data_IF_245377857168
#
_entry.id   IF_245377857168
#
_cell.length_a   1.000
_cell.length_b   1.000
_cell.length_c   1.000
_cell.angle_alpha   90.00
_cell.angle_beta   90.00
_cell.angle_gamma   90.00
#
_symmetry.space_group_name_H-M   'P 1'
#
loop_
_entity.id
_entity.type
_entity.pdbx_description
1 polymer ?
#
# COMPACT_ATOMS: atom_id res chain seq x y z
N UNK A 1 -8.75 -16.55 -5.37
CA UNK A 1 -8.14 -16.35 -6.67
C UNK A 1 -6.22 -16.25 -6.00
N UNK A 2 -5.78 -16.71 -7.38
CA UNK A 2 -4.25 -17.33 -7.58
C UNK A 2 -3.65 -15.77 -7.24
N UNK A 3 -2.12 -15.71 -6.73
CA UNK A 3 -1.41 -14.51 -6.38
C UNK A 3 -0.90 -13.95 -7.97
N UNK A 4 -0.73 -14.91 -8.99
CA UNK A 4 -0.50 -14.09 -10.50
C UNK A 4 -1.81 -13.76 -10.66
N UNK A 5 -3.09 -14.18 -10.23
CA UNK A 5 -4.33 -13.10 -10.97
C UNK A 5 -4.42 -12.14 -10.40
N UNK A 6 -4.26 -12.22 -8.67
CA UNK A 6 -4.42 -11.09 -8.26
C UNK A 6 -2.92 -9.62 -8.60
N UNK A 7 -2.01 -10.22 -9.23
CA UNK A 7 -0.62 -9.40 -9.28
C UNK A 7 -1.33 -8.71 -10.66
N UNK A 8 -1.54 -9.50 -11.28
CA UNK A 8 -2.11 -9.25 -12.92
C UNK A 8 -3.60 -7.90 -12.65
N UNK A 9 -4.67 -8.01 -12.10
CA UNK A 9 -5.57 -7.30 -11.91
C UNK A 9 -4.92 -6.16 -10.96
N UNK A 10 -4.02 -6.07 -9.81
CA UNK A 10 -3.78 -4.74 -9.58
C UNK A 10 -2.80 -4.24 -10.59
N UNK A 11 -2.49 -5.04 -11.53
CA UNK A 11 -1.13 -3.88 -12.19
C UNK A 11 -2.31 -3.22 -13.83
N UNK A 12 -3.19 -4.14 -14.19
CA UNK A 12 -4.08 -3.63 -14.75
C UNK A 12 -4.87 -2.35 -13.97
N UNK A 13 -5.20 -2.15 -13.25
CA UNK A 13 -5.89 -1.14 -12.63
C UNK A 13 -4.85 -0.35 -12.27
N UNK A 14 -3.91 -0.03 -11.25
CA UNK A 14 -2.44 0.58 -11.73
C UNK A 14 -2.28 1.39 -12.95
N UNK A 15 -2.31 0.52 -14.32
CA UNK A 15 -2.21 1.16 -15.53
C UNK A 15 -3.87 2.08 -16.07
N UNK A 16 -4.93 1.72 -15.84
CA UNK A 16 -5.72 2.30 -15.68
C UNK A 16 -5.36 3.51 -15.03
N UNK A 17 -5.27 3.71 -13.84
CA UNK A 17 -5.17 5.11 -13.05
C UNK A 17 -3.83 6.26 -13.55
N UNK A 18 -2.81 5.11 -14.19
CA UNK A 18 -1.88 6.39 -14.50
C UNK A 18 -2.26 6.72 -16.14
N UNK A 19 -3.00 6.04 -16.96
CA UNK A 19 -3.48 6.52 -18.01
C UNK A 19 -4.67 7.90 -17.62
N UNK A 20 -5.28 7.98 -15.99
CA UNK A 20 -6.19 9.19 -15.63
C UNK A 20 -5.26 10.23 -15.42
N UNK A 21 -3.62 10.27 -14.64
CA UNK A 21 -3.06 11.47 -14.13
C UNK A 21 -2.34 11.70 -15.33
N UNK A 22 -3.33 12.99 -16.02
CA UNK A 22 -3.22 13.83 -17.01
C UNK A 22 -2.15 15.11 -16.06
N UNK A 23 -1.47 16.30 -16.77
CA UNK A 23 -0.92 17.52 -16.27
C UNK A 23 -2.61 18.23 -16.27
N UNK A 24 -2.09 18.93 -15.36
CA UNK A 24 -3.13 20.45 -15.64
C UNK A 24 -2.61 21.60 -16.50
N UNK A 25 -3.09 21.86 -17.61
CA UNK A 25 -2.87 23.16 -18.65
C UNK A 25 -2.95 24.27 -18.08
N UNK A 26 -3.22 24.61 -16.27
CA UNK A 26 -2.67 25.81 -15.71
C UNK A 26 -4.08 26.70 -15.97
N UNK A 27 -4.92 27.52 -15.10
CA UNK A 27 -5.95 28.38 -14.64
C UNK A 27 -6.61 28.93 -16.60
N UNK A 28 -6.56 27.49 -17.20
CA UNK A 28 -7.87 27.78 -18.62
C UNK A 28 -9.28 26.78 -18.09
N UNK A 29 -10.06 27.81 -17.82
CA UNK A 29 -11.84 27.48 -18.05
C UNK A 29 -12.11 26.26 -18.85
N UNK A 30 -11.57 25.59 -19.63
CA UNK A 30 -10.99 24.43 -20.61
C UNK A 30 -10.23 23.05 -20.12
N UNK A 31 -9.41 23.80 -18.64
CA UNK A 31 -8.61 22.46 -18.51
C UNK A 31 -9.87 21.48 -17.43
N UNK A 32 -9.98 20.17 -18.42
CA UNK A 32 -10.91 19.14 -18.13
C UNK A 32 -9.83 18.34 -17.12
N UNK A 33 -8.70 18.31 -16.71
CA UNK A 33 -7.90 17.64 -16.20
C UNK A 33 -8.65 17.04 -14.96
N UNK A 34 -8.27 15.99 -14.73
CA UNK A 34 -8.65 15.25 -13.44
C UNK A 34 -8.42 15.82 -11.80
N UNK A 35 -8.68 16.27 -11.26
CA UNK A 35 -7.93 16.66 -9.99
C UNK A 35 -7.53 16.44 -8.95
N UNK A 36 -6.09 16.60 -8.46
CA UNK A 36 -5.37 15.41 -7.44
C UNK A 36 -6.47 14.71 -6.51
N UNK A 37 -7.48 15.39 -5.69
CA UNK A 37 -8.47 15.13 -4.78
C UNK A 37 -8.93 13.54 -5.53
N UNK A 38 -9.76 13.47 -6.51
CA UNK A 38 -10.36 12.89 -7.30
C UNK A 38 -9.35 11.60 -7.68
N UNK A 39 -7.91 11.26 -8.16
CA UNK A 39 -6.99 10.72 -7.99
C UNK A 39 -6.96 10.23 -6.97
N UNK A 40 -6.88 10.77 -5.61
CA UNK A 40 -6.46 10.03 -4.20
C UNK A 40 -7.30 9.44 -3.83
N UNK A 41 -8.86 9.72 -4.12
CA UNK A 41 -9.73 9.15 -3.81
C UNK A 41 -9.73 7.56 -4.03
N UNK A 42 -9.65 7.51 -5.85
CA UNK A 42 -9.47 6.53 -6.41
C UNK A 42 -8.12 5.86 -6.07
N UNK A 43 -6.54 6.30 -6.12
CA UNK A 43 -5.81 5.65 -5.06
C UNK A 43 -6.68 4.79 -3.96
N UNK A 44 -6.63 5.42 -3.34
CA UNK A 44 -7.22 4.86 -1.65
C UNK A 44 -8.02 4.30 -1.78
N UNK A 45 -9.11 3.78 -2.59
CA UNK A 45 -10.22 3.14 -2.80
C UNK A 45 -9.49 1.61 -3.55
N UNK A 46 -8.89 2.06 -4.52
CA UNK A 46 -7.68 0.86 -4.92
C UNK A 46 -6.92 -0.05 -3.58
N UNK A 47 -5.99 0.72 -3.23
CA UNK A 47 -5.30 0.50 -2.30
C UNK A 47 -6.02 -0.61 -0.97
N UNK A 48 -7.29 0.37 -0.86
CA UNK A 48 -8.12 -0.54 0.32
C UNK A 48 -8.58 -1.72 -0.06
N UNK A 49 -8.84 -1.80 -1.27
CA UNK A 49 -9.70 -3.33 -2.01
C UNK A 49 -8.33 -4.43 -1.78
N UNK A 50 -7.26 -3.70 -2.26
CA UNK A 50 -5.60 -4.88 -2.43
C UNK A 50 -5.24 -5.28 -1.06
N UNK A 51 -5.08 -4.38 -0.48
CA UNK A 51 -4.72 -4.66 1.28
C UNK A 51 -5.90 -5.34 1.69
N UNK A 52 -6.74 -5.85 1.83
CA UNK A 52 -8.13 -7.07 2.25
C UNK A 52 -7.87 -8.42 1.39
N UNK A 53 -7.57 -8.11 0.33
CA UNK A 53 -7.04 -8.70 -0.52
C UNK A 53 -6.25 -9.70 0.24
N UNK A 54 -4.93 -9.44 -0.04
CA UNK A 54 -3.74 -9.59 0.33
C UNK A 54 -3.38 -10.63 1.45
N UNK A 55 -4.75 -10.51 2.40
CA UNK A 55 -4.31 -11.54 3.38
C UNK A 55 -4.46 -12.86 2.85
N UNK A 56 -5.07 -12.99 1.47
CA UNK A 56 -5.24 -14.36 1.24
C UNK A 56 -3.89 -14.89 1.30
N UNK A 57 -2.64 -13.80 0.86
CA UNK A 57 -1.48 -14.41 0.79
C UNK A 57 -0.65 -14.68 1.52
N UNK A 58 -1.31 -14.26 3.18
CA UNK A 58 -0.71 -13.69 4.51
C UNK A 58 -0.10 -12.42 4.46
N UNK A 59 -0.77 -11.60 4.00
CA UNK A 59 -0.16 -9.98 3.90
C UNK A 59 -1.24 -9.40 4.90
N UNK A 60 -0.97 -8.42 5.99
CA UNK A 60 -1.96 -7.63 6.72
C UNK A 60 -1.71 -6.36 6.99
N UNK A 61 -2.72 -5.50 7.05
CA UNK A 61 -2.26 -4.03 7.53
C UNK A 61 -2.70 -3.94 8.53
N UNK A 62 -1.85 -3.82 10.41
CA UNK A 62 -2.70 -3.14 11.40
C UNK A 62 -1.94 -1.61 11.59
N UNK A 63 -2.99 -1.53 12.13
CA UNK A 63 -3.00 0.08 12.39
C UNK A 63 -2.40 -0.07 14.03
N UNK A 64 -1.39 0.39 14.28
CA UNK A 64 -0.74 0.94 15.41
C UNK A 64 -1.13 2.20 16.15
N UNK A 65 -1.33 2.23 17.47
CA UNK A 65 -1.83 3.53 17.89
C UNK A 65 -0.56 3.82 18.86
N UNK A 66 0.09 4.91 18.30
CA UNK A 66 1.29 4.97 19.05
C UNK A 66 1.07 6.31 20.19
N UNK A 67 0.01 7.45 19.96
CA UNK A 67 -0.33 8.15 21.09
C UNK A 67 -1.31 7.68 22.11
N UNK A 68 -1.48 6.39 22.29
CA UNK A 68 -2.71 6.02 23.43
C UNK A 68 -1.63 6.30 24.92
N UNK A 69 -2.50 7.14 25.79
CA UNK A 69 -2.10 7.08 27.19
C UNK A 69 -2.30 6.17 28.33
N UNK A 70 -3.27 5.05 27.79
CA UNK A 70 -4.21 4.35 28.77
C UNK A 70 -3.08 3.23 29.20
N UNK A 71 -2.36 3.44 30.69
CA UNK A 71 -1.90 2.34 31.03
C UNK A 71 -2.19 1.10 31.29
N UNK A 72 -2.96 0.62 30.76
CA UNK A 72 -3.87 -0.77 30.81
C UNK A 72 -3.30 -2.30 29.97
N UNK A 73 -2.81 -1.19 28.80
CA UNK A 73 -2.38 -1.94 28.06
C UNK A 73 -0.63 -1.80 28.08
N UNK A 74 -0.35 -3.47 27.84
CA UNK A 74 1.28 -3.32 27.45
C UNK A 74 1.37 -3.18 26.03
N UNK A 75 2.46 -2.45 25.72
CA UNK A 75 2.79 -1.77 24.85
C UNK A 75 1.54 -0.56 23.78
N UNK A 76 1.55 -0.74 22.43
CA UNK A 76 0.80 -0.16 21.79
C UNK A 76 -0.42 -0.83 20.80
N UNK A 77 -2.21 -0.38 21.26
CA UNK A 77 -3.10 -1.13 20.91
C UNK A 77 -3.07 -1.21 19.22
N UNK A 78 -4.07 -2.01 18.91
CA UNK A 78 -3.42 -3.03 17.30
C UNK A 78 -4.86 -2.54 17.20
N UNK A 79 -5.43 -2.48 15.72
CA UNK A 79 -6.56 -2.60 15.35
C UNK A 79 -6.75 -3.21 13.55
N UNK A 80 -7.18 -3.68 13.27
CA UNK A 80 -7.06 -4.24 11.82
C UNK A 80 -9.01 -4.44 10.92
N UNK A 81 -8.54 -4.27 9.64
CA UNK A 81 -10.46 -4.36 9.52
C UNK A 81 -10.42 -5.91 9.03
N UNK A 82 -9.80 -7.14 9.46
CA UNK A 82 -9.90 -8.11 9.12
C UNK A 82 -10.82 -9.31 10.31
N UNK A 83 -11.18 -8.67 11.16
CA UNK A 83 -12.12 -9.15 12.32
C UNK A 83 -11.19 -10.26 13.39
N UNK A 84 -9.84 -10.36 12.99
CA UNK A 84 -8.98 -10.84 14.05
C UNK A 84 -8.37 -9.79 15.03
N UNK A 85 -7.87 -10.55 16.10
CA UNK A 85 -7.20 -9.39 17.11
C UNK A 85 -5.72 -10.11 16.84
N UNK A 86 -4.47 -8.73 16.70
CA UNK A 86 -3.33 -9.28 16.53
C UNK A 86 -2.42 -8.02 17.17
N UNK A 87 -1.96 -8.64 18.06
CA UNK A 87 -1.40 -7.96 19.37
C UNK A 87 0.08 -7.46 18.38
N UNK A 88 0.64 -6.09 18.94
CA UNK A 88 1.98 -5.68 18.77
C UNK A 88 2.69 -6.67 19.52
N UNK A 89 3.51 -7.05 17.88
CA UNK A 89 4.85 -7.42 18.16
C UNK A 89 4.39 -9.57 18.13
N UNK A 90 3.04 -9.36 17.72
CA UNK A 90 2.61 -11.02 17.60
C UNK A 90 3.72 -11.97 17.05
N UNK A 91 3.71 -13.28 17.87
CA UNK A 91 4.52 -14.46 17.68
C UNK A 91 4.68 -14.85 16.36
N UNK A 92 2.92 -14.67 15.79
CA UNK A 92 2.54 -15.38 14.61
C UNK A 92 2.76 -14.40 13.32
N UNK A 93 3.01 -13.32 13.49
CA UNK A 93 3.69 -12.99 12.32
C UNK A 93 4.96 -12.42 12.42
N UNK A 94 5.26 -11.84 11.06
CA UNK A 94 6.61 -10.90 10.54
C UNK A 94 6.23 -9.35 10.53
N UNK A 95 7.26 -8.42 11.92
CA UNK A 95 7.21 -7.20 11.35
C UNK A 95 8.15 -6.69 10.72
N UNK A 96 7.79 -6.43 9.37
CA UNK A 96 9.17 -6.09 8.62
C UNK A 96 9.47 -4.70 8.58
N UNK A 97 8.89 -3.75 9.24
CA UNK A 97 8.82 -2.73 9.52
C UNK A 97 8.53 -1.51 7.85
N UNK A 98 7.96 -2.67 7.20
CA UNK A 98 7.15 -1.51 6.53
C UNK A 98 5.68 -1.10 6.68
N UNK A 99 5.56 -0.13 6.45
CA UNK A 99 4.41 1.10 6.32
C UNK A 99 3.61 1.38 5.49
N UNK A 100 2.50 1.41 5.48
CA UNK A 100 1.61 2.47 4.47
C UNK A 100 1.58 3.78 5.13
N UNK A 101 1.56 3.91 6.35
CA UNK A 101 0.95 5.16 7.03
C UNK A 101 1.47 5.66 8.00
N UNK A 102 2.55 6.83 8.27
CA UNK A 102 2.50 6.94 9.66
C UNK A 102 2.23 8.48 10.10
N UNK A 103 1.18 9.34 10.90
CA UNK A 103 0.87 10.27 11.06
C UNK A 103 -0.13 10.39 12.26
N UNK A 104 -0.95 11.87 12.27
CA UNK A 104 -2.08 11.92 12.71
C UNK A 104 -2.95 11.72 11.97
N UNK A 105 -4.03 10.94 12.53
CA UNK A 105 -5.45 10.43 12.04
C UNK A 105 -6.51 10.60 13.05
N UNK A 106 -7.89 11.15 12.66
CA UNK A 106 -8.86 11.15 14.12
C UNK A 106 -9.32 9.96 13.18
N UNK A 107 -9.41 9.70 14.40
CA UNK A 107 -9.43 8.32 14.86
C UNK A 107 -10.37 7.65 16.51
N UNK A 108 -10.70 6.15 16.56
CA UNK A 108 -10.96 5.93 17.73
C UNK A 108 -10.33 5.21 18.41
N UNK A 109 -9.54 5.57 19.29
CA UNK A 109 -8.71 4.04 19.79
C UNK A 109 -9.17 2.96 20.32
N UNK A 110 -8.84 1.66 19.97
CA UNK A 110 -9.47 0.23 19.92
C UNK A 110 -9.26 0.00 21.42
N UNK A 111 -8.44 0.30 22.37
CA UNK A 111 -8.42 0.21 23.75
C UNK A 111 -9.76 0.31 24.74
N UNK A 112 -11.21 0.91 24.98
CA UNK A 112 -12.53 0.70 24.29
C UNK A 112 -13.20 1.51 23.50
N UNK A 113 -14.38 0.42 23.39
CA UNK A 113 -15.43 0.97 22.37
C UNK A 113 -15.97 2.56 22.98
N UNK A 114 -16.05 2.72 24.46
CA UNK A 114 -16.76 3.87 24.49
C UNK A 114 -15.45 5.48 24.42
N UNK A 115 -14.59 5.12 24.26
CA UNK A 115 -13.57 6.52 23.52
C UNK A 115 -14.50 6.72 22.41
N UNK A 116 -14.28 7.92 21.94
CA UNK A 116 -14.43 9.28 21.17
C UNK A 116 -13.89 9.31 20.04
N UNK A 117 -14.04 9.73 18.77
CA UNK A 117 -13.10 9.81 17.65
C UNK A 117 -12.06 10.75 18.24
N UNK A 118 -10.53 11.13 18.00
CA UNK A 118 -9.52 12.14 18.54
C UNK A 118 -8.87 12.17 17.79
N UNK A 119 -7.73 13.09 17.43
CA UNK A 119 -6.70 12.71 17.08
C UNK A 119 -5.48 12.16 17.63
N UNK A 120 -5.04 11.07 16.62
CA UNK A 120 -4.26 10.09 17.32
C UNK A 120 -3.10 10.11 16.22
N UNK A 121 -1.82 9.71 17.27
CA UNK A 121 -1.06 9.00 16.00
C UNK A 121 -0.81 7.95 16.15
N UNK A 122 -0.80 7.44 14.56
CA UNK A 122 -0.88 6.12 13.75
C UNK A 122 0.03 5.61 12.96
N UNK A 123 0.36 4.02 13.34
CA UNK A 123 1.29 3.23 12.04
C UNK A 123 0.71 2.61 11.79
N UNK A 124 0.02 2.66 9.73
CA UNK A 124 -0.42 1.33 9.43
C UNK A 124 0.71 0.45 9.16
N UNK A 125 1.01 -0.69 9.60
CA UNK A 125 2.14 -1.60 9.99
C UNK A 125 2.03 -2.54 9.04
N UNK A 126 2.65 -2.65 7.79
CA UNK A 126 2.74 -4.13 6.76
C UNK A 126 2.97 -5.72 7.72
N UNK A 127 2.49 -6.56 8.07
CA UNK A 127 2.69 -7.54 8.56
C UNK A 127 2.12 -8.75 7.91
N UNK A 128 3.74 -9.89 7.92
CA UNK A 128 3.35 -11.29 7.18
C UNK A 128 3.03 -12.28 8.28
N UNK A 129 2.21 -13.07 7.72
CA UNK A 129 2.00 -14.61 8.19
C UNK A 129 3.39 -15.29 8.61
N UNK A 130 3.67 -15.84 9.23
CA UNK A 130 5.05 -16.84 9.05
C UNK A 130 4.78 -18.02 8.48
N UNK A 131 4.30 -18.57 7.96
CA UNK A 131 3.71 -19.43 7.38
C UNK A 131 3.63 -18.80 5.97
N UNK A 132 3.44 -17.48 5.52
CA UNK A 132 3.63 -17.21 3.91
C UNK A 132 5.30 -17.34 3.15
N UNK A 133 4.94 -17.10 2.11
CA UNK A 133 6.06 -16.86 0.82
C UNK A 133 6.40 -15.52 1.50
N UNK A 134 7.62 -15.68 2.19
CA UNK A 134 7.88 -14.01 2.35
C UNK A 134 8.83 -13.24 1.29
N UNK A 135 9.13 -14.02 0.08
CA UNK A 135 9.53 -13.14 -0.73
C UNK A 135 8.82 -12.37 -1.71
N UNK A 136 7.43 -13.37 -1.84
CA UNK A 136 6.05 -12.68 -2.42
C UNK A 136 5.44 -11.54 -1.65
N UNK A 137 5.66 -12.08 -0.33
CA UNK A 137 4.79 -10.66 0.84
C UNK A 137 5.76 -9.61 0.69
N UNK A 138 7.29 -9.78 0.58
CA UNK A 138 8.04 -8.68 0.50
C UNK A 138 8.23 -7.72 -0.75
N UNK A 139 7.85 -8.33 -1.89
CA UNK A 139 7.86 -7.67 -2.94
C UNK A 139 6.50 -7.13 -3.47
N UNK A 140 5.43 -7.57 -2.61
CA UNK A 140 4.19 -7.09 -3.11
C UNK A 140 3.82 -6.32 -1.66
N UNK A 141 4.33 -6.21 -0.31
CA UNK A 141 4.63 -4.87 0.08
C UNK A 141 5.02 -3.98 -0.17
N UNK A 142 6.24 -4.10 -0.99
CA UNK A 142 7.01 -2.97 -1.87
C UNK A 142 5.63 -1.86 -2.74
N UNK A 143 5.26 -3.01 -3.63
CA UNK A 143 3.89 -2.45 -4.43
C UNK A 143 3.07 -1.89 -3.80
N UNK A 144 2.86 -2.21 -2.36
CA UNK A 144 1.60 -1.40 -2.14
C UNK A 144 1.83 -0.20 -1.47
N UNK A 145 3.26 -0.23 -0.48
CA UNK A 145 3.95 0.98 -0.06
C UNK A 145 3.65 2.28 -1.37
N UNK A 146 4.61 1.25 -2.77
CA UNK A 146 4.57 2.82 -4.27
C UNK A 146 3.25 3.14 -3.65
N UNK A 147 1.71 2.23 -4.28
CA UNK A 147 0.76 2.87 -4.40
C UNK A 147 0.99 3.96 -2.80
N UNK A 148 1.06 3.89 -1.82
CA UNK A 148 0.67 4.67 -0.62
C UNK A 148 1.66 5.95 -0.97
N UNK A 149 2.57 5.77 -1.16
CA UNK A 149 3.69 7.06 -1.79
C UNK A 149 2.40 7.33 -2.67
N UNK A 150 2.27 7.59 -4.18
CA UNK A 150 1.31 8.02 -4.80
C UNK A 150 0.44 8.72 -4.52
N UNK A 151 -0.44 8.44 -3.34
CA UNK A 151 -1.27 8.45 -2.40
C UNK A 151 -1.34 10.08 -1.56
N UNK A 152 0.04 9.89 -0.98
CA UNK A 152 0.49 10.99 -0.65
C UNK A 152 1.19 12.10 -1.57
N UNK A 153 1.62 11.74 -2.44
CA UNK A 153 1.84 12.91 -4.06
C UNK A 153 0.28 13.17 -4.40
N UNK A 154 -0.62 12.67 -4.12
CA UNK A 154 -1.77 13.38 -4.90
C UNK A 154 -2.38 14.11 -3.45
N UNK A 155 -1.99 15.15 -2.53
CA UNK A 155 -2.17 15.80 -1.89
C UNK A 155 -2.46 17.07 -2.63
N UNK A 156 -3.30 18.07 -2.37
CA UNK A 156 -3.56 19.45 -2.63
C UNK A 156 -1.94 20.24 -3.07
N UNK A 157 -2.57 21.06 -4.08
CA UNK A 157 -1.48 22.06 -4.78
C UNK A 157 0.55 20.74 -4.90
N UNK A 158 -0.02 19.54 -5.12
CA UNK A 158 1.39 18.17 -5.31
C UNK A 158 1.43 18.32 -6.67
N UNK A 159 2.53 17.89 -7.07
CA UNK A 159 2.70 17.51 -8.36
C UNK A 159 2.33 16.79 -8.61
N UNK A 160 1.92 16.29 -9.88
CA UNK A 160 1.03 15.12 -10.18
C UNK A 160 2.54 13.84 -11.22
N UNK A 161 3.55 14.34 -11.45
CA UNK A 161 4.76 13.55 -11.98
C UNK A 161 5.28 12.85 -10.41
N UNK A 162 5.18 12.78 -9.15
CA UNK A 162 5.69 12.00 -8.05
C UNK A 162 4.22 10.80 -7.91
N UNK A 163 2.75 11.44 -8.35
CA UNK A 163 2.17 10.15 -8.63
C UNK A 163 2.57 9.15 -9.82
N UNK A 164 3.09 10.05 -10.78
CA UNK A 164 3.22 8.71 -11.88
C UNK A 164 4.31 8.05 -11.80
N UNK A 165 5.60 8.08 -10.80
CA UNK A 165 6.71 7.79 -11.07
C UNK A 165 6.36 6.58 -9.64
N UNK A 166 5.85 6.69 -9.02
CA UNK A 166 5.21 6.26 -7.52
C UNK A 166 4.70 4.95 -8.25
N UNK A 167 3.31 5.15 -9.09
CA UNK A 167 2.56 3.84 -9.70
C UNK A 167 3.50 3.39 -10.64
N UNK A 168 4.41 3.96 -11.68
CA UNK A 168 4.92 3.21 -12.58
C UNK A 168 6.17 2.48 -11.90
N UNK A 169 6.79 2.61 -10.75
CA UNK A 169 7.35 2.22 -9.70
C UNK A 169 6.68 0.51 -9.66
N UNK A 170 5.26 0.80 -9.01
CA UNK A 170 4.65 -0.29 -8.15
C UNK A 170 4.65 -1.07 -9.94
N UNK A 171 3.98 -1.04 -10.78
CA UNK A 171 4.01 -1.62 -11.75
C UNK A 171 5.17 -2.39 -12.22
N UNK A 172 6.44 -1.77 -12.21
CA UNK A 172 7.64 -2.68 -12.81
C UNK A 172 7.86 -3.40 -11.55
N UNK A 173 7.34 -3.55 -10.42
CA UNK A 173 7.90 -4.52 -9.46
C UNK A 173 7.11 -5.63 -10.30
N UNK A 174 5.37 -5.31 -10.33
CA UNK A 174 4.36 -6.03 -10.43
C UNK A 174 5.13 -6.86 -11.82
N UNK A 175 5.60 -6.15 -12.64
CA UNK A 175 6.13 -7.12 -14.31
C UNK A 175 7.07 -7.88 -13.63
N UNK A 176 8.01 -7.66 -13.01
CA UNK A 176 8.80 -8.42 -12.33
C UNK A 176 8.38 -9.80 -11.12
N UNK A 177 7.44 -9.82 -10.49
CA UNK A 177 7.03 -10.77 -9.82
C UNK A 177 5.78 -11.55 -10.57
N UNK A 178 4.96 -11.28 -11.69
CA UNK A 178 4.36 -11.85 -12.96
C UNK A 178 5.32 -12.73 -13.55
N UNK A 179 6.15 -11.86 -14.56
CA UNK A 179 6.92 -13.06 -15.15
C UNK A 179 7.63 -14.19 -14.85
N UNK A 180 7.75 -15.16 -15.17
CA UNK A 180 8.76 -16.21 -14.79
C UNK A 180 10.53 -15.89 -14.60
N UNK A 181 11.38 -14.93 -14.91
CA UNK A 181 12.39 -14.10 -14.56
C UNK A 181 11.80 -12.98 -15.03
N UNK A 182 13.22 -11.91 -14.29
CA UNK A 182 13.21 -10.39 -14.68
C UNK A 182 14.05 -10.26 -15.69
N UNK A 183 13.03 -8.93 -16.22
CA UNK A 183 14.17 -8.63 -17.41
C UNK A 183 15.54 -8.27 -17.72
N UNK A 184 16.14 -8.41 -16.47
CA UNK A 184 17.20 -8.23 -16.18
C UNK A 184 18.21 -9.61 -16.14
N UNK A 185 17.62 -10.75 -16.30
CA UNK A 185 17.53 -12.09 -16.51
C UNK A 185 17.47 -12.37 -17.41
N UNK A 186 16.59 -12.14 -18.56
CA UNK A 186 16.30 -11.87 -19.61
C UNK A 186 17.23 -11.64 -20.63
N UNK A 187 17.56 -10.39 -20.50
CA UNK A 187 18.65 -9.85 -21.01
C UNK A 187 19.96 -10.77 -20.59
N UNK A 188 20.74 -11.16 -19.74
CA UNK A 188 21.86 -11.97 -19.71
C UNK A 188 21.90 -13.30 -20.29
N UNK A 189 20.68 -13.92 -20.24
CA UNK A 189 20.67 -15.20 -20.84
C UNK A 189 20.57 -15.23 -22.44
N UNK A 190 20.11 -13.70 -22.88
CA UNK A 190 20.09 -13.57 -24.51
C UNK A 190 21.91 -13.37 -24.98
N UNK A 191 21.98 -12.75 -24.13
CA UNK A 191 23.43 -12.21 -24.22
C UNK A 191 24.29 -13.13 -24.02
N UNK A 192 24.24 -14.15 -23.34
CA UNK A 192 24.91 -15.67 -22.99
C UNK A 192 25.12 -16.08 -24.50
N UNK A 193 23.13 -16.21 -25.09
CA UNK A 193 23.67 -17.30 -26.12
C UNK A 193 23.91 -17.00 -27.11
N UNK A 194 24.56 -16.03 -27.56
CA UNK A 194 24.75 -14.81 -28.59
C UNK A 194 26.41 -14.33 -28.06
N UNK A 195 26.79 -14.75 -27.05
CA UNK A 195 28.84 -15.30 -27.12
C UNK A 195 29.48 -15.82 -27.10
#
# INVERSE_FOLDING_TARGET
MTFFEFCANLREELLEQISGVKNSNGYLSWDNTTPNSIIKHRLESMLDKYVIQAKEFGIYVVTRYSSCSNVSHVGYPTENRYGISIAYQDSNFIWSGDQLYQGSRNSTCPCSKSNKPSSNHVIDDIIFDKTANLEKCSELSRVLQDVSESIQHAGNNKSRSGIREHLLRAVLRLNDTILPQSVSEYITIIRRDNA
#
